data_IF_828022779714
#
_entry.id   IF_828022779714
#
_cell.length_a   1.000
_cell.length_b   1.000
_cell.length_c   1.000
_cell.angle_alpha   90.00
_cell.angle_beta   90.00
_cell.angle_gamma   90.00
#
_symmetry.space_group_name_H-M   'P 1'
#
loop_
_entity.id
_entity.type
_entity.pdbx_description
1 polymer ?
#
# COMPACT_ATOMS: atom_id res chain seq x y z
N UNK A 1 19.98 -9.41 -9.81
CA UNK A 1 19.81 -8.40 -9.45
C UNK A 1 18.20 -8.05 -9.08
N UNK A 2 17.79 -7.20 -8.60
CA UNK A 2 16.48 -7.32 -7.89
C UNK A 2 15.34 -6.73 -9.36
N UNK A 3 15.40 -6.58 -10.32
CA UNK A 3 14.99 -6.77 -11.43
C UNK A 3 14.41 -7.47 -12.68
N UNK A 4 15.49 -9.33 -11.90
CA UNK A 4 15.03 -10.18 -12.51
C UNK A 4 14.21 -10.80 -11.68
N UNK A 5 12.59 -11.50 -12.54
CA UNK A 5 11.42 -12.09 -11.93
C UNK A 5 11.07 -11.46 -10.44
N UNK A 6 10.94 -10.19 -10.36
CA UNK A 6 10.54 -9.29 -9.57
C UNK A 6 8.96 -9.41 -9.82
N UNK A 7 8.49 -9.60 -8.02
CA UNK A 7 6.78 -10.23 -7.91
C UNK A 7 6.75 -9.33 -6.95
N UNK A 8 6.15 -8.11 -7.58
CA UNK A 8 5.44 -7.22 -6.54
C UNK A 8 4.36 -7.53 -5.30
N UNK A 9 4.84 -6.59 -4.07
CA UNK A 9 4.41 -7.57 -2.81
C UNK A 9 2.97 -6.06 -3.30
N UNK A 10 2.08 -6.63 -2.21
CA UNK A 10 0.66 -5.84 -1.97
C UNK A 10 1.29 -4.49 -1.23
N UNK A 11 1.07 -3.28 -1.68
CA UNK A 11 0.81 -2.17 -1.29
C UNK A 11 -0.08 -1.23 -0.37
N UNK A 12 0.13 -0.86 1.23
CA UNK A 12 -0.50 0.10 1.76
C UNK A 12 -0.43 1.15 2.01
N UNK A 13 -1.24 2.49 1.73
CA UNK A 13 -0.79 3.62 1.37
C UNK A 13 -1.34 4.19 2.84
N UNK A 14 -0.50 5.01 3.41
CA UNK A 14 -1.26 5.83 4.52
C UNK A 14 -0.77 7.82 4.65
N UNK A 15 -1.38 8.61 4.84
CA UNK A 15 -0.59 9.79 4.83
C UNK A 15 -0.21 10.06 6.17
N UNK A 16 1.61 10.63 5.79
CA UNK A 16 2.76 10.47 6.62
C UNK A 16 2.36 12.05 7.88
N UNK A 17 1.03 12.86 7.65
CA UNK A 17 0.56 13.44 8.40
C UNK A 17 -0.20 13.26 9.49
N UNK A 18 -1.27 12.04 9.22
CA UNK A 18 -2.19 11.61 9.52
C UNK A 18 -1.23 9.97 10.80
N UNK A 19 -0.38 9.31 10.29
CA UNK A 19 0.73 9.00 11.04
C UNK A 19 1.14 9.25 11.95
N UNK A 20 2.12 10.57 11.87
CA UNK A 20 2.62 11.54 12.61
C UNK A 20 1.70 12.46 13.76
N UNK A 21 0.52 12.19 13.70
CA UNK A 21 -0.26 12.92 14.37
C UNK A 21 -0.83 11.72 15.20
N UNK A 22 -1.07 10.28 15.21
CA UNK A 22 -1.50 8.81 15.71
C UNK A 22 -1.41 9.16 16.80
N UNK A 23 -2.05 8.63 17.67
CA UNK A 23 -1.78 8.90 19.78
C UNK A 23 -0.66 7.91 20.12
N UNK A 24 -1.28 6.61 19.05
CA UNK A 24 0.23 5.39 19.40
C UNK A 24 1.29 5.73 18.56
N UNK A 25 1.55 6.91 18.04
CA UNK A 25 2.75 7.02 17.10
C UNK A 25 3.86 6.96 18.35
N UNK A 26 4.79 6.13 17.49
CA UNK A 26 6.20 5.81 18.15
C UNK A 26 7.68 6.26 17.41
N UNK A 27 8.43 6.28 17.72
CA UNK A 27 10.00 5.97 17.17
C UNK A 27 11.00 4.63 17.24
N UNK A 28 11.29 4.37 17.06
CA UNK A 28 12.33 3.21 17.18
C UNK A 28 13.68 3.11 17.43
N UNK A 29 14.32 4.34 17.12
CA UNK A 29 15.62 4.86 17.29
C UNK A 29 16.16 4.47 15.68
N UNK A 30 15.13 4.41 14.58
CA UNK A 30 15.87 4.14 13.52
C UNK A 30 14.85 4.70 12.16
N UNK A 31 13.97 4.35 12.37
CA UNK A 31 12.90 4.84 11.09
C UNK A 31 11.75 5.35 11.88
N UNK A 32 11.17 6.68 11.11
CA UNK A 32 10.34 7.19 12.12
C UNK A 32 8.97 6.95 10.72
N UNK A 33 7.36 7.16 11.68
CA UNK A 33 6.47 6.67 10.95
C UNK A 33 5.83 5.00 11.61
N UNK A 34 6.25 5.20 12.59
CA UNK A 34 5.67 3.65 13.33
C UNK A 34 4.55 4.28 13.93
N UNK A 35 3.54 2.78 14.15
CA UNK A 35 2.09 2.99 14.90
C UNK A 35 2.32 1.97 15.88
N UNK A 36 2.34 1.91 17.54
CA UNK A 36 2.09 0.96 18.12
C UNK A 36 0.94 -0.14 18.37
N UNK A 37 1.71 -1.60 18.03
CA UNK A 37 0.48 -2.35 17.99
C UNK A 37 0.01 -2.88 16.55
N UNK A 38 -0.81 -1.84 16.22
CA UNK A 38 -1.61 -2.01 14.68
C UNK A 38 -2.30 -0.53 14.53
N UNK A 39 -3.02 -0.38 13.54
CA UNK A 39 -3.18 0.83 13.22
C UNK A 39 -4.69 0.36 12.18
N UNK A 40 -5.96 1.03 12.65
CA UNK A 40 -7.29 1.30 11.65
C UNK A 40 -6.91 1.32 9.76
N UNK A 41 -7.41 0.09 9.39
CA UNK A 41 -7.06 0.36 7.57
C UNK A 41 -8.59 1.40 7.37
N UNK A 42 -9.39 1.52 8.06
CA UNK A 42 -10.67 2.02 7.48
C UNK A 42 -10.68 2.97 8.04
N UNK A 43 -9.67 3.96 8.80
CA UNK A 43 -9.42 5.31 9.21
C UNK A 43 -8.51 5.75 8.46
N UNK A 44 -7.25 4.97 8.23
CA UNK A 44 -6.04 5.68 8.02
C UNK A 44 -5.23 5.22 6.53
N UNK A 45 -6.21 4.08 6.08
CA UNK A 45 -5.60 3.89 4.74
C UNK A 45 -6.00 4.74 3.84
N UNK A 46 -5.28 5.16 2.79
CA UNK A 46 -5.85 6.29 1.29
C UNK A 46 -6.25 4.83 0.82
N UNK A 47 -5.75 3.80 0.41
CA UNK A 47 -6.17 2.86 -0.61
C UNK A 47 -4.71 1.44 -0.23
N UNK A 48 -5.07 0.52 -0.84
CA UNK A 48 -4.36 -0.87 -0.83
C UNK A 48 -3.64 -1.15 -2.50
N UNK A 49 -3.11 -0.74 -3.06
CA UNK A 49 -2.35 -1.43 -4.59
C UNK A 49 -1.90 -2.70 -4.18
N UNK A 50 -2.62 -3.55 -5.69
CA UNK A 50 -2.35 -5.20 -5.27
C UNK A 50 -1.77 -5.48 -6.96
N UNK A 51 -0.74 -6.08 -7.33
CA UNK A 51 -1.16 -6.78 -8.35
C UNK A 51 -2.20 -7.67 -9.30
N UNK A 52 -2.54 -7.40 -10.11
CA UNK A 52 -3.84 -8.20 -10.42
C UNK A 52 -3.68 -9.78 -10.86
N UNK A 53 -2.48 -10.19 -10.40
CA UNK A 53 -2.46 -11.39 -10.39
C UNK A 53 -2.98 -12.11 -8.97
N UNK A 54 -3.21 -11.26 -8.22
CA UNK A 54 -4.14 -11.52 -6.55
C UNK A 54 -5.26 -10.87 -6.97
N UNK A 55 -6.27 -10.53 -7.76
CA UNK A 55 -7.70 -10.54 -7.94
C UNK A 55 -8.81 -11.63 -7.66
N UNK A 56 -8.28 -12.67 -7.88
CA UNK A 56 -8.93 -13.70 -8.09
C UNK A 56 -8.60 -13.86 -6.16
N UNK A 57 -7.79 -14.48 -5.65
CA UNK A 57 -7.36 -14.63 -4.40
C UNK A 57 -8.68 -13.42 -3.28
N UNK A 58 -8.66 -12.54 -3.66
CA UNK A 58 -8.50 -11.46 -2.59
C UNK A 58 -9.96 -10.73 -2.93
N UNK A 59 -10.20 -10.95 -4.07
CA UNK A 59 -11.84 -10.02 -3.97
C UNK A 59 -12.51 -10.35 -3.80
N UNK A 60 -13.01 -11.64 -2.79
CA UNK A 60 -13.84 -11.84 -2.37
C UNK A 60 -13.62 -11.94 -0.80
N UNK A 61 -12.75 -11.40 -0.16
CA UNK A 61 -12.63 -11.53 1.47
C UNK A 61 -11.91 -9.89 1.69
N UNK A 62 -12.16 -9.31 0.56
CA UNK A 62 -12.13 -7.62 0.83
C UNK A 62 -13.03 -6.91 1.54
N UNK A 63 -12.56 -6.65 3.14
CA UNK A 63 -14.19 -6.18 3.64
C UNK A 63 -14.70 -4.96 2.55
N UNK A 64 -15.98 -4.95 2.84
CA UNK A 64 -17.01 -4.41 1.59
C UNK A 64 -16.93 -2.56 1.85
N UNK A 65 -16.51 -2.36 2.99
CA UNK A 65 -15.59 -0.74 3.53
C UNK A 65 -14.83 -0.64 2.99
N UNK A 66 -13.53 -1.29 2.35
CA UNK A 66 -12.38 -1.30 2.39
C UNK A 66 -12.34 -1.14 0.71
N UNK A 67 -13.50 -1.78 0.05
CA UNK A 67 -13.27 -2.06 -1.54
C UNK A 67 -13.35 -0.83 -2.28
N UNK A 68 -13.50 0.00 -2.69
CA UNK A 68 -13.20 0.98 -3.30
C UNK A 68 -11.80 1.73 -3.15
N UNK A 69 -11.04 1.56 -2.04
CA UNK A 69 -9.55 1.41 -1.67
C UNK A 69 -8.59 0.70 -2.15
N UNK A 70 -9.41 -0.69 -2.52
CA UNK A 70 -8.52 -1.41 -3.20
C UNK A 70 -8.23 -1.82 -4.91
N UNK A 71 -6.93 -1.17 -5.50
CA UNK A 71 -6.60 -1.15 -6.98
C UNK A 71 -5.85 -1.89 -7.11
N UNK A 72 -6.45 -2.80 -8.13
CA UNK A 72 -5.44 -4.18 -8.60
C UNK A 72 -4.70 -3.35 -10.17
N UNK A 73 -3.46 -3.80 -9.96
CA UNK A 73 -3.04 -2.88 -11.17
C UNK A 73 -2.15 -4.24 -12.16
N UNK A 74 -1.85 -4.09 -13.02
CA UNK A 74 -1.11 -5.82 -13.85
C UNK A 74 -0.17 -4.77 -13.60
N UNK A 75 1.37 -5.47 -13.01
CA UNK A 75 2.46 -5.78 -12.69
C UNK A 75 3.55 -5.43 -14.38
N UNK A 76 2.80 -6.74 -15.07
CA UNK A 76 3.31 -6.99 -16.27
C UNK A 76 4.27 -5.34 -17.02
N UNK A 77 3.13 -4.29 -17.33
CA UNK A 77 3.71 -3.23 -17.74
C UNK A 77 4.85 -2.82 -17.26
N UNK A 78 5.43 -2.76 -16.20
CA UNK A 78 6.53 -2.38 -15.10
C UNK A 78 7.15 -3.28 -15.60
N UNK A 79 8.64 -2.69 -16.04
CA UNK A 79 9.46 -3.50 -16.56
C UNK A 79 10.84 -3.67 -15.19
N UNK A 80 10.65 -3.02 -13.97
CA UNK A 80 11.12 -3.44 -12.98
C UNK A 80 10.85 -3.31 -11.65
N UNK A 81 11.04 -3.32 -10.64
CA UNK A 81 10.42 -2.75 -9.48
C UNK A 81 10.47 -1.25 -8.92
N UNK A 82 11.42 -0.52 -9.92
CA UNK A 82 11.65 0.85 -9.97
C UNK A 82 10.12 1.42 -10.48
N UNK A 83 10.56 1.28 -11.74
CA UNK A 83 8.60 1.23 -12.77
C UNK A 83 7.67 0.98 -11.88
N UNK A 84 7.71 -0.12 -11.68
CA UNK A 84 6.41 -0.73 -10.02
C UNK A 84 6.36 0.64 -9.28
N UNK A 85 7.04 0.82 -8.19
CA UNK A 85 7.02 1.91 -7.02
C UNK A 85 6.66 3.02 -7.71
N UNK A 86 7.28 3.41 -8.67
CA UNK A 86 6.97 4.87 -9.39
C UNK A 86 5.45 4.79 -9.39
N UNK A 87 4.77 3.98 -10.11
CA UNK A 87 3.62 3.71 -10.85
C UNK A 87 2.71 3.99 -9.82
N UNK A 88 2.65 2.64 -8.77
CA UNK A 88 1.94 2.90 -7.57
C UNK A 88 1.94 3.39 -6.70
N UNK A 89 2.91 4.31 -6.55
CA UNK A 89 3.18 5.67 -5.72
C UNK A 89 2.29 7.08 -6.38
N UNK A 90 2.19 7.22 -7.63
CA UNK A 90 1.41 8.06 -8.10
C UNK A 90 -0.03 7.69 -7.81
N UNK A 91 -0.42 6.28 -8.37
CA UNK A 91 -1.80 5.79 -8.24
C UNK A 91 -1.98 6.40 -7.00
N UNK A 92 -1.17 6.19 -5.61
CA UNK A 92 -1.67 6.55 -4.62
C UNK A 92 -1.57 7.97 -4.07
N UNK A 93 -1.13 8.98 -4.68
CA UNK A 93 -0.75 10.49 -4.54
C UNK A 93 -1.98 10.83 -5.21
N UNK A 94 -2.10 10.36 -6.47
CA UNK A 94 -3.69 10.63 -6.65
C UNK A 94 -5.27 10.58 -6.16
N UNK A 95 -5.08 9.69 -4.81
CA UNK A 95 -6.23 9.37 -3.92
C UNK A 95 -5.79 10.07 -3.28
N UNK A 96 -5.09 10.70 -2.52
CA UNK A 96 -4.43 11.36 -0.98
C UNK A 96 -4.53 12.66 -0.93
#
# INVERSE_FOLDING_TARGET
>A
MLSENFYPGIRYYFRRKDIEAHSKYCLDGYHAGKVRDFIDLDEYMICCIMPKAEEENFRNIIPQNLIDRVVFVDYKEAKDIFEWTSRVYKIANERG
#
